data_IF_757692138144
#
_entry.id   IF_757692138144
#
_cell.length_a   1.000
_cell.length_b   1.000
_cell.length_c   1.000
_cell.angle_alpha   90.00
_cell.angle_beta   90.00
_cell.angle_gamma   90.00
#
_symmetry.space_group_name_H-M   'P 1'
#
loop_
_entity.id
_entity.type
_entity.pdbx_description
1 polymer ?
#
# COMPACT_ATOMS: atom_id res chain seq x y z
N UNK A 1 -11.16 7.49 6.49
CA UNK A 1 -10.06 7.19 6.88
C UNK A 1 -9.86 5.87 5.63
N UNK A 2 -8.66 5.68 4.97
CA UNK A 2 -9.12 5.01 3.74
C UNK A 2 -8.84 3.63 4.21
N UNK A 3 -8.70 2.95 5.77
CA UNK A 3 -8.88 2.04 5.94
C UNK A 3 -9.98 0.68 6.06
N UNK A 4 -10.92 1.37 5.60
CA UNK A 4 -12.64 0.79 5.93
C UNK A 4 -12.70 0.58 3.93
N UNK A 5 -11.83 0.76 3.12
CA UNK A 5 -12.33 0.15 1.74
C UNK A 5 -12.30 -1.46 1.27
N UNK A 6 -13.19 -2.00 2.22
CA UNK A 6 -12.34 -3.58 2.05
C UNK A 6 -12.66 -4.62 0.84
N UNK A 7 -13.67 -3.24 -0.11
CA UNK A 7 -13.45 -4.16 -1.33
C UNK A 7 -13.04 -3.44 -2.50
N UNK A 8 -11.48 -2.59 -2.10
CA UNK A 8 -10.81 -1.93 -2.46
C UNK A 8 -9.55 -3.16 -3.66
N UNK A 9 -9.66 -2.73 -4.90
CA UNK A 9 -9.03 -3.83 -5.12
C UNK A 9 -7.08 -3.54 -6.28
N UNK A 10 -7.23 -2.09 -6.31
CA UNK A 10 -6.56 -1.87 -6.78
C UNK A 10 -5.99 0.10 -5.90
N UNK A 11 -4.88 0.16 -5.32
CA UNK A 11 -4.57 1.23 -4.80
C UNK A 11 -3.05 1.87 -5.56
N UNK A 12 -3.15 2.83 -6.10
CA UNK A 12 -2.47 3.24 -6.44
C UNK A 12 -1.19 4.84 -6.28
N UNK A 13 -0.31 4.65 -5.04
CA UNK A 13 0.40 5.76 -4.66
C UNK A 13 1.61 6.11 -5.50
N UNK A 14 1.66 5.52 -6.77
CA UNK A 14 2.81 5.69 -7.68
C UNK A 14 3.24 7.42 -7.55
N UNK A 15 4.52 7.90 -7.40
CA UNK A 15 5.04 9.26 -7.50
C UNK A 15 4.69 9.86 -6.42
N UNK A 16 3.94 9.13 -5.04
CA UNK A 16 3.49 9.79 -4.24
C UNK A 16 5.28 10.48 -3.13
N UNK A 17 5.98 11.17 -3.67
CA UNK A 17 7.43 11.85 -3.50
C UNK A 17 7.43 12.04 -1.54
N UNK A 18 6.22 12.97 -1.41
CA UNK A 18 6.06 12.79 0.37
C UNK A 18 5.58 11.88 1.28
N UNK A 19 5.08 10.36 0.73
CA UNK A 19 4.87 9.26 1.30
C UNK A 19 5.95 8.52 1.96
N UNK A 20 5.60 8.77 3.35
CA UNK A 20 7.18 8.32 4.41
C UNK A 20 6.81 7.04 4.73
N UNK A 21 5.49 6.52 4.85
CA UNK A 21 5.47 5.49 5.67
C UNK A 21 3.98 4.86 4.95
N UNK A 22 3.49 3.49 4.72
CA UNK A 22 2.02 2.82 5.00
C UNK A 22 1.38 2.76 6.37
N UNK A 23 -0.15 3.41 6.40
CA UNK A 23 -0.52 3.46 7.72
C UNK A 23 -1.01 1.94 8.26
N UNK A 24 -0.67 1.28 9.10
CA UNK A 24 -1.04 -0.32 9.45
C UNK A 24 -3.17 -0.62 8.76
N UNK A 25 -3.31 0.50 8.39
CA UNK A 25 -4.64 0.31 8.12
C UNK A 25 -5.08 -0.37 6.68
N UNK A 26 -3.26 -0.90 5.94
CA UNK A 26 -3.01 -1.45 5.35
C UNK A 26 -3.61 -2.99 5.11
N UNK A 27 -3.48 -3.11 6.02
CA UNK A 27 -3.80 -4.81 6.41
C UNK A 27 -5.73 -4.95 6.19
N UNK A 28 -5.95 -3.90 6.48
CA UNK A 28 -7.83 -3.77 6.47
C UNK A 28 -8.51 -4.61 4.87
N UNK A 29 -7.48 -4.04 3.88
CA UNK A 29 -7.42 -4.20 2.49
C UNK A 29 -7.54 -6.02 2.27
N UNK A 30 -8.56 -6.32 2.42
CA UNK A 30 -8.88 -7.99 2.01
C UNK A 30 -8.88 -8.07 0.62
N UNK A 31 -9.70 -7.51 0.09
CA UNK A 31 -9.75 -7.11 -1.20
C UNK A 31 -8.39 -6.81 -2.46
N UNK A 32 -7.70 -6.65 -1.84
CA UNK A 32 -6.38 -6.12 -2.73
C UNK A 32 -5.62 -6.49 -3.25
N UNK A 33 -5.21 -6.86 -4.89
CA UNK A 33 -4.88 -6.80 -5.62
C UNK A 33 -3.45 -6.48 -5.90
N UNK A 34 -3.52 -5.27 -5.88
CA UNK A 34 -2.57 -4.24 -6.88
C UNK A 34 -2.16 -3.17 -6.27
N UNK A 35 -1.07 -3.12 -5.42
CA UNK A 35 -0.23 -1.81 -4.79
C UNK A 35 0.59 -1.15 -5.60
N UNK A 36 0.69 -0.11 -5.94
CA UNK A 36 1.63 1.09 -6.47
C UNK A 36 2.15 1.74 -6.08
N UNK A 37 3.47 1.74 -5.92
CA UNK A 37 4.29 1.93 -4.85
C UNK A 37 5.05 2.88 -5.52
N UNK A 38 5.25 2.95 -6.79
CA UNK A 38 6.80 3.08 -7.84
C UNK A 38 7.25 4.21 -7.66
N UNK A 39 8.36 5.06 -7.40
CA UNK A 39 8.94 6.17 -7.47
C UNK A 39 8.52 6.86 -6.06
N UNK A 40 8.08 6.48 -4.80
CA UNK A 40 7.45 6.55 -3.69
C UNK A 40 9.32 6.94 -2.88
N UNK A 41 9.84 7.75 -3.27
CA UNK A 41 11.14 7.99 -2.94
C UNK A 41 11.19 8.30 -1.65
N UNK A 42 10.22 8.89 -0.92
CA UNK A 42 10.57 8.93 0.65
C UNK A 42 9.72 8.41 1.41
N UNK A 43 9.33 6.63 1.17
CA UNK A 43 8.87 5.73 1.91
C UNK A 43 10.06 4.83 2.36
N UNK A 44 10.13 4.79 4.02
CA UNK A 44 11.23 4.73 4.65
C UNK A 44 11.06 3.03 4.86
N UNK A 45 10.08 2.43 5.01
CA UNK A 45 9.54 1.03 5.10
C UNK A 45 8.44 0.92 5.12
N UNK A 46 7.82 -0.41 4.48
CA UNK A 46 6.66 -1.07 4.51
C UNK A 46 6.31 -1.37 5.96
N UNK A 47 5.08 -2.13 6.58
CA UNK A 47 4.36 -2.35 7.91
C UNK A 47 5.11 -3.92 7.38
N UNK A 48 5.12 -4.80 8.68
CA UNK A 48 5.62 -6.13 8.68
C UNK A 48 4.50 -7.05 8.12
N UNK A 49 3.13 -6.72 8.08
CA UNK A 49 2.02 -7.12 8.10
C UNK A 49 1.68 -7.25 5.75
N UNK A 50 2.67 -6.24 5.62
CA UNK A 50 2.95 -6.03 4.43
C UNK A 50 2.84 -7.80 3.41
N UNK A 51 3.50 -8.29 3.88
CA UNK A 51 3.36 -9.89 3.56
C UNK A 51 2.02 -10.37 3.50
N UNK A 52 1.33 -10.16 4.41
CA UNK A 52 -0.06 -11.20 4.40
C UNK A 52 -0.71 -10.59 3.72
N UNK A 53 -0.93 -9.24 2.39
CA UNK A 53 -1.69 -8.92 1.84
C UNK A 53 -1.37 -10.06 0.09
N UNK A 54 -2.74 -10.89 0.09
CA UNK A 54 -2.86 -11.31 -1.32
C UNK A 54 -2.70 -10.45 -2.79
N UNK A 55 -1.60 -9.39 -2.56
CA UNK A 55 -1.82 -8.39 -3.79
C UNK A 55 -0.45 -8.27 -4.22
N UNK A 56 0.32 -8.16 -5.24
CA UNK A 56 0.79 -7.99 -6.16
C UNK A 56 1.22 -6.14 -5.76
N UNK A 57 2.58 -6.13 -5.40
CA UNK A 57 3.35 -4.90 -4.93
C UNK A 57 4.59 -4.43 -5.40
N UNK A 58 4.47 -3.40 -6.60
CA UNK A 58 5.39 -2.65 -7.17
C UNK A 58 6.36 -1.45 -6.36
N UNK A 59 7.53 -1.74 -6.78
CA UNK A 59 8.40 -1.29 -5.82
C UNK A 59 9.58 -0.62 -6.96
N UNK A 60 10.00 0.51 -6.98
CA UNK A 60 11.24 1.57 -7.48
C UNK A 60 11.55 2.57 -6.61
#
# INVERSE_FOLDING_TARGET
SIGNLNSLVKLNLGDCQSLEALLKSIDNFNSLVDLDLFRCRSLKALPESIGNLNSFVQLR
#
